data_IF_681397118655
#
_entry.id   IF_681397118655
#
_cell.length_a   1.000
_cell.length_b   1.000
_cell.length_c   1.000
_cell.angle_alpha   90.00
_cell.angle_beta   90.00
_cell.angle_gamma   90.00
#
_symmetry.space_group_name_H-M   'P 1'
#
loop_
_entity.id
_entity.type
_entity.pdbx_description
1 polymer ?
#
# COMPACT_ATOMS: atom_id res chain seq x y z
N UNK A 1 45.22 13.72 -2.36
CA UNK A 1 44.40 12.58 -2.28
C UNK A 1 43.63 12.26 -0.81
N UNK A 2 42.35 13.23 -0.03
CA UNK A 2 42.06 12.73 1.11
C UNK A 2 42.15 11.64 0.98
N UNK A 3 41.84 11.23 2.61
CA UNK A 3 41.86 9.91 3.31
C UNK A 3 40.41 9.84 3.33
N UNK A 4 39.57 8.14 2.58
CA UNK A 4 38.37 8.00 2.24
C UNK A 4 38.21 7.76 3.75
N UNK A 5 36.63 8.67 3.70
CA UNK A 5 36.26 8.17 5.42
C UNK A 5 35.62 6.70 5.11
N UNK A 6 35.47 6.16 6.19
CA UNK A 6 35.12 4.55 6.18
C UNK A 6 34.54 4.36 7.59
N UNK A 7 33.37 3.45 7.71
CA UNK A 7 32.97 3.04 9.14
C UNK A 7 33.77 2.51 10.19
N UNK A 8 34.41 3.16 11.01
CA UNK A 8 35.25 2.66 12.60
C UNK A 8 34.07 1.66 13.49
N UNK A 9 33.10 2.46 12.97
CA UNK A 9 32.04 1.27 14.59
C UNK A 9 30.97 1.12 13.74
N UNK A 10 29.99 0.05 13.53
CA UNK A 10 28.69 0.02 13.03
C UNK A 10 27.62 0.29 14.16
N UNK A 11 27.22 0.83 13.53
CA UNK A 11 25.56 1.50 14.78
C UNK A 11 24.43 1.11 14.24
N UNK A 12 23.33 0.73 15.39
CA UNK A 12 21.68 0.46 15.08
C UNK A 12 21.48 1.38 13.96
N UNK A 13 21.38 2.49 13.24
CA UNK A 13 20.84 3.43 12.22
C UNK A 13 21.64 2.60 10.77
N UNK A 14 23.10 2.30 10.77
CA UNK A 14 23.68 1.25 9.70
C UNK A 14 22.79 0.09 9.82
N UNK A 15 22.51 -1.01 10.81
CA UNK A 15 21.99 -1.93 10.49
C UNK A 15 20.69 -1.71 9.90
N UNK A 16 19.82 -0.46 10.39
CA UNK A 16 18.46 -0.33 10.06
C UNK A 16 18.88 -0.21 8.26
N UNK A 17 19.66 0.52 7.68
CA UNK A 17 19.60 1.16 6.69
C UNK A 17 20.05 -0.69 5.55
N UNK A 18 20.79 -0.84 6.56
CA UNK A 18 21.36 -2.25 5.64
C UNK A 18 19.96 -3.26 5.56
N UNK A 19 19.23 -3.34 6.92
CA UNK A 19 18.53 -4.70 6.56
C UNK A 19 17.33 -3.88 5.98
N UNK A 20 16.97 -2.49 5.76
CA UNK A 20 16.10 -2.03 5.30
C UNK A 20 16.15 -2.23 3.18
N UNK A 21 17.72 -2.16 3.05
CA UNK A 21 18.19 -2.17 2.24
C UNK A 21 17.81 -3.61 1.32
N UNK A 22 18.07 -4.55 2.29
CA UNK A 22 18.49 -6.31 2.33
C UNK A 22 16.55 -6.37 1.52
N UNK A 23 15.78 -6.07 2.45
CA UNK A 23 14.33 -6.51 2.29
C UNK A 23 13.55 -5.89 1.60
N UNK A 24 13.81 -4.58 1.32
CA UNK A 24 13.75 -3.83 -0.08
C UNK A 24 13.97 -4.03 -1.06
N UNK A 25 15.73 -4.25 -1.35
CA UNK A 25 16.32 -4.13 -2.71
C UNK A 25 16.93 -3.44 -3.15
N UNK A 26 16.13 -2.28 -3.32
CA UNK A 26 16.47 -0.93 -3.95
C UNK A 26 15.50 0.26 -2.76
N UNK A 27 16.67 1.32 -2.38
CA UNK A 27 16.07 2.62 -1.91
C UNK A 27 16.51 4.04 -2.34
N UNK A 28 15.94 5.18 -3.02
CA UNK A 28 16.33 6.37 -3.36
C UNK A 28 17.23 6.82 -1.29
N UNK A 29 17.83 8.12 -1.68
CA UNK A 29 18.52 9.00 -1.02
C UNK A 29 17.05 9.38 0.02
N UNK A 30 16.09 10.02 -0.68
CA UNK A 30 15.27 10.57 0.03
C UNK A 30 14.45 9.43 0.77
N UNK A 31 14.16 8.62 0.44
CA UNK A 31 13.51 7.43 1.17
C UNK A 31 14.38 6.75 2.44
N UNK A 32 15.61 6.70 2.13
CA UNK A 32 16.26 6.79 3.82
C UNK A 32 16.59 7.59 4.25
N UNK A 33 16.88 8.87 4.16
CA UNK A 33 16.24 10.14 4.85
C UNK A 33 15.20 10.25 5.44
N UNK A 34 14.03 9.84 4.54
CA UNK A 34 12.79 10.38 5.51
C UNK A 34 12.50 8.93 6.84
N UNK A 35 13.24 7.91 6.52
CA UNK A 35 13.17 6.61 7.59
C UNK A 35 13.95 7.00 8.82
N UNK A 36 15.32 7.48 8.43
CA UNK A 36 16.19 7.23 9.23
C UNK A 36 16.97 8.83 9.96
N UNK A 37 17.05 9.41 9.13
CA UNK A 37 17.77 11.06 9.46
C UNK A 37 16.19 12.29 9.57
N UNK A 38 14.93 12.52 9.42
CA UNK A 38 14.26 12.86 9.92
C UNK A 38 14.13 13.95 8.65
N UNK A 39 14.54 13.51 7.15
CA UNK A 39 14.78 15.15 6.26
C UNK A 39 16.00 15.86 6.29
N UNK A 40 17.41 15.43 7.52
CA UNK A 40 18.13 15.81 6.85
C UNK A 40 19.13 15.33 6.30
N UNK A 41 18.91 15.95 5.02
CA UNK A 41 20.00 16.05 3.52
C UNK A 41 21.27 15.70 3.72
N UNK A 42 22.02 16.62 4.47
CA UNK A 42 23.31 16.90 4.47
C UNK A 42 23.74 15.46 5.23
N UNK A 43 23.66 15.22 6.91
CA UNK A 43 23.94 13.77 7.36
C UNK A 43 23.64 12.51 6.58
N UNK A 44 22.36 12.56 5.76
CA UNK A 44 21.87 11.63 4.78
C UNK A 44 22.92 11.32 3.74
N UNK A 45 23.45 12.06 3.41
CA UNK A 45 24.47 12.46 2.42
C UNK A 45 25.56 11.76 2.50
N UNK A 46 26.44 12.52 3.74
CA UNK A 46 27.74 11.69 4.21
C UNK A 46 27.80 10.62 4.70
N UNK A 47 26.79 10.01 5.56
CA UNK A 47 25.92 8.44 6.27
C UNK A 47 26.29 7.63 4.42
N UNK A 48 25.56 8.13 3.73
CA UNK A 48 25.51 6.77 2.56
C UNK A 48 26.86 6.83 1.77
N UNK A 49 27.50 8.28 2.09
CA UNK A 49 29.57 8.22 1.29
C UNK A 49 29.80 6.96 2.40
N UNK A 50 30.03 7.34 3.14
CA UNK A 50 30.61 6.08 4.75
C UNK A 50 30.15 5.11 4.14
N UNK A 51 28.98 4.40 4.53
CA UNK A 51 28.54 3.22 3.97
C UNK A 51 28.90 2.70 2.23
N UNK A 52 29.19 3.42 1.60
CA UNK A 52 29.67 2.82 0.30
C UNK A 52 31.27 2.89 0.01
N UNK A 53 31.93 3.63 1.14
CA UNK A 53 33.37 3.88 0.71
C UNK A 53 33.39 2.62 1.79
N UNK A 54 32.72 1.85 2.91
CA UNK A 54 33.16 0.96 3.57
C UNK A 54 32.72 -0.37 3.16
N UNK A 55 32.07 -0.29 1.62
CA UNK A 55 31.86 -1.46 1.08
C UNK A 55 30.72 -2.25 1.31
N UNK A 56 29.82 -1.59 2.44
CA UNK A 56 28.42 -2.37 2.68
C UNK A 56 27.45 -1.97 1.93
N UNK A 57 27.28 -0.64 0.96
CA UNK A 57 26.53 -0.63 0.11
C UNK A 57 27.43 -0.27 -1.53
N UNK A 58 26.25 -0.18 -2.68
CA UNK A 58 26.75 0.64 -3.77
C UNK A 58 25.51 1.40 -4.22
N UNK A 59 26.07 2.26 -4.99
CA UNK A 59 24.99 3.32 -5.71
C UNK A 59 24.89 3.10 -7.02
N UNK A 60 23.84 3.05 -7.85
CA UNK A 60 23.84 3.31 -9.12
C UNK A 60 23.04 4.77 -9.69
N UNK A 61 22.91 5.71 -10.98
CA UNK A 61 22.13 6.25 -11.01
C UNK A 61 21.09 5.79 -12.33
N UNK A 62 19.97 6.57 -11.51
CA UNK A 62 18.78 5.77 -12.94
C UNK A 62 18.21 6.79 -13.24
N UNK A 63 17.37 6.95 -14.40
CA UNK A 63 16.66 7.99 -14.81
C UNK A 63 15.02 7.86 -14.18
N UNK A 64 14.37 8.38 -13.56
CA UNK A 64 13.28 8.04 -13.22
C UNK A 64 12.28 9.25 -14.04
N UNK A 65 10.83 8.69 -13.67
CA UNK A 65 9.62 9.21 -14.74
C UNK A 65 8.92 10.39 -13.19
N UNK A 66 9.54 12.03 -13.42
CA UNK A 66 8.58 12.83 -12.58
C UNK A 66 7.76 13.47 -13.62
N UNK A 67 6.60 13.92 -13.06
CA UNK A 67 5.39 15.30 -13.17
C UNK A 67 6.21 16.34 -14.70
N UNK A 68 7.15 17.06 -14.42
CA UNK A 68 7.74 17.22 -15.78
C UNK A 68 8.98 16.44 -16.17
N UNK A 69 9.19 15.43 -17.03
CA UNK A 69 10.22 14.99 -17.50
C UNK A 69 10.94 13.67 -16.98
N UNK A 70 12.27 13.87 -16.75
CA UNK A 70 13.10 12.69 -16.15
C UNK A 70 14.03 13.42 -15.49
N UNK A 71 14.57 13.01 -14.40
CA UNK A 71 15.42 13.02 -13.20
C UNK A 71 16.21 11.56 -13.31
N UNK A 72 17.46 12.44 -12.40
CA UNK A 72 18.88 11.39 -12.34
C UNK A 72 18.45 10.99 -11.18
N UNK A 73 18.04 10.45 -10.25
CA UNK A 73 18.08 9.43 -8.95
C UNK A 73 18.90 8.50 -8.39
N UNK A 74 19.84 8.36 -7.76
CA UNK A 74 20.55 7.96 -7.02
C UNK A 74 20.06 6.85 -6.30
N UNK A 75 20.31 5.32 -6.71
CA UNK A 75 19.15 4.12 -5.74
C UNK A 75 20.65 3.69 -5.38
N UNK A 76 20.47 2.83 -4.39
CA UNK A 76 21.11 2.07 -3.04
C UNK A 76 20.89 1.01 -3.23
N UNK A 77 22.24 -0.30 -3.19
CA UNK A 77 21.65 -1.28 -2.43
C UNK A 77 22.69 -2.37 -2.06
N UNK A 78 22.42 -3.27 -1.43
CA UNK A 78 23.43 -3.71 -0.58
C UNK A 78 24.37 -4.63 -1.35
N UNK A 79 25.34 -4.68 -0.49
CA UNK A 79 26.74 -5.77 -1.39
C UNK A 79 26.56 -7.01 -0.13
N UNK A 80 27.31 -7.82 -0.75
CA UNK A 80 27.95 -9.19 0.25
C UNK A 80 28.61 -8.93 1.30
N UNK A 81 29.08 -8.05 1.16
CA UNK A 81 29.86 -7.55 2.69
C UNK A 81 28.50 -7.06 3.49
N UNK A 82 27.74 -6.18 2.98
CA UNK A 82 26.23 -6.02 3.55
C UNK A 82 25.78 -7.11 4.49
N UNK A 83 25.55 -7.83 3.83
CA UNK A 83 24.86 -9.19 3.83
C UNK A 83 25.55 -9.90 4.96
N UNK A 84 26.73 -9.85 4.54
CA UNK A 84 27.40 -10.58 6.13
C UNK A 84 27.26 -10.21 7.48
N UNK A 85 27.66 -8.93 7.12
CA UNK A 85 27.19 -8.27 8.66
C UNK A 85 25.86 -8.26 9.10
N UNK A 86 24.79 -8.53 8.23
CA UNK A 86 23.88 -8.65 8.92
C UNK A 86 23.50 -9.73 9.81
N UNK A 87 24.16 -10.83 8.41
CA UNK A 87 24.02 -12.85 9.34
C UNK A 87 24.52 -12.55 10.56
N UNK A 88 26.34 -12.22 10.94
CA UNK A 88 26.89 -11.99 11.77
C UNK A 88 26.25 -11.66 12.66
N UNK A 89 25.03 -10.48 12.44
CA UNK A 89 24.23 -9.82 13.50
C UNK A 89 23.19 -10.44 14.10
N UNK A 90 22.85 -11.93 13.30
CA UNK A 90 21.83 -12.41 13.75
C UNK A 90 20.44 -11.68 13.16
N UNK A 91 20.60 -10.75 12.14
CA UNK A 91 19.12 -10.19 11.77
C UNK A 91 18.64 -10.74 10.80
N UNK A 92 19.41 -12.01 9.62
CA UNK A 92 19.25 -12.31 8.60
C UNK A 92 19.78 -14.12 9.15
N UNK A 93 18.89 -14.92 8.50
CA UNK A 93 19.39 -16.74 8.44
C UNK A 93 19.63 -17.03 7.26
N UNK A 94 19.00 -16.23 6.04
CA UNK A 94 18.97 -16.63 4.61
C UNK A 94 20.41 -16.68 3.97
N UNK A 95 20.91 -17.61 2.96
CA UNK A 95 21.86 -17.54 2.93
C UNK A 95 21.73 -16.98 1.16
N UNK A 96 21.46 -15.95 0.87
CA UNK A 96 21.46 -14.95 -0.41
C UNK A 96 22.56 -14.19 -0.42
N UNK A 97 23.09 -13.78 -2.08
CA UNK A 97 23.84 -13.12 -2.48
C UNK A 97 23.11 -11.85 -2.90
N UNK A 98 24.16 -10.90 -3.22
CA UNK A 98 23.38 -9.43 -3.44
C UNK A 98 23.42 -9.91 -4.63
N UNK A 99 23.42 -10.44 -6.08
CA UNK A 99 23.31 -10.51 -7.06
C UNK A 99 21.81 -11.59 -7.13
N UNK A 100 21.33 -12.13 -5.82
CA UNK A 100 20.20 -12.34 -6.07
C UNK A 100 18.74 -11.28 -5.47
N UNK A 101 19.65 -10.37 -5.74
CA UNK A 101 19.24 -8.92 -5.03
C UNK A 101 18.54 -7.89 -5.53
N UNK A 102 19.36 -8.39 -7.08
CA UNK A 102 19.30 -7.55 -8.42
C UNK A 102 17.99 -6.91 -9.16
N UNK A 103 17.77 -5.97 -8.72
CA UNK A 103 16.09 -5.69 -10.00
C UNK A 103 16.58 -5.15 -11.35
N UNK A 104 15.67 -5.88 -12.03
CA UNK A 104 15.73 -5.68 -13.53
C UNK A 104 15.54 -4.13 -13.31
N UNK A 105 16.17 -3.11 -14.79
CA UNK A 105 15.52 -2.20 -14.77
C UNK A 105 14.10 -1.66 -14.93
N UNK A 106 13.57 -2.51 -15.91
CA UNK A 106 11.61 -2.28 -16.18
C UNK A 106 11.34 -2.47 -14.78
N UNK A 107 11.77 -3.45 -13.46
CA UNK A 107 10.70 -3.47 -12.51
C UNK A 107 10.97 -2.74 -11.43
N UNK A 108 12.12 -1.45 -12.01
CA UNK A 108 12.91 -0.53 -10.31
C UNK A 108 11.76 -0.08 -10.10
N UNK A 109 11.00 0.92 -10.88
CA UNK A 109 9.96 2.05 -10.39
C UNK A 109 8.90 1.43 -9.56
N UNK A 110 8.06 0.17 -10.01
CA UNK A 110 7.57 -0.36 -8.96
C UNK A 110 7.81 -1.08 -7.60
N UNK A 111 9.09 -1.02 -7.46
CA UNK A 111 9.70 -1.46 -6.42
C UNK A 111 10.08 0.16 -5.03
N UNK A 112 10.37 0.77 -6.18
CA UNK A 112 10.96 2.30 -5.74
C UNK A 112 9.33 2.69 -5.25
N UNK A 113 8.39 2.60 -5.90
CA UNK A 113 6.59 2.85 -5.79
C UNK A 113 6.41 2.24 -4.25
N UNK A 114 6.37 0.77 -3.96
CA UNK A 114 6.27 0.01 -3.29
C UNK A 114 7.11 0.88 -1.68
N UNK A 115 8.16 1.31 -1.99
CA UNK A 115 9.28 1.48 -0.52
C UNK A 115 8.68 2.75 -0.63
N UNK A 116 7.96 3.43 -1.06
CA UNK A 116 7.40 5.02 -1.03
C UNK A 116 6.30 4.98 -0.25
N UNK A 117 5.56 3.57 -0.18
CA UNK A 117 4.22 3.09 0.22
C UNK A 117 4.64 2.84 2.29
N UNK A 118 6.21 1.66 1.95
CA UNK A 118 6.51 1.60 3.43
C UNK A 118 7.31 2.92 4.08
N UNK A 119 7.87 3.78 3.19
CA UNK A 119 8.63 4.53 3.88
C UNK A 119 7.24 5.48 4.69
N UNK A 120 6.42 5.86 3.96
CA UNK A 120 5.13 6.70 4.40
C UNK A 120 4.67 6.23 5.42
N UNK A 121 4.39 4.75 5.12
CA UNK A 121 3.64 4.30 7.03
C UNK A 121 4.38 3.37 7.55
N UNK A 122 5.42 3.05 7.57
CA UNK A 122 6.38 2.35 8.87
C UNK A 122 6.35 3.51 9.77
N UNK A 123 5.84 4.48 10.22
CA UNK A 123 5.77 4.85 11.33
C UNK A 123 4.25 5.62 11.81
N UNK A 124 3.69 4.98 10.94
CA UNK A 124 2.17 4.98 11.43
C UNK A 124 1.52 3.45 11.64
N UNK A 125 2.46 2.68 12.11
CA UNK A 125 1.83 1.26 13.07
C UNK A 125 1.84 0.31 12.18
N UNK A 126 2.14 0.30 10.74
CA UNK A 126 2.16 -0.76 9.38
C UNK A 126 3.33 -1.48 9.71
N UNK A 127 2.55 -2.82 9.49
CA UNK A 127 3.80 -4.01 9.13
C UNK A 127 3.91 -4.26 7.73
N UNK A 128 5.00 -4.35 7.17
CA UNK A 128 5.02 -4.83 5.93
C UNK A 128 6.33 -6.16 5.44
N UNK A 129 5.22 -6.66 4.35
CA UNK A 129 5.99 -8.20 3.92
C UNK A 129 6.44 -7.87 2.98
N UNK A 130 8.07 -7.95 2.20
CA UNK A 130 8.28 -7.64 0.80
C UNK A 130 7.63 -9.00 0.27
N UNK A 131 8.03 -8.85 -1.16
CA UNK A 131 7.75 -10.21 -2.21
C UNK A 131 8.22 -11.17 -1.92
N UNK A 132 9.57 -10.94 -1.21
CA UNK A 132 9.94 -12.60 -1.14
C UNK A 132 9.51 -13.30 -0.21
N UNK A 133 9.58 -12.80 1.14
CA UNK A 133 8.62 -13.58 2.68
C UNK A 133 7.39 -13.50 1.98
N UNK A 134 6.36 -12.72 1.35
CA UNK A 134 5.16 -13.01 1.17
C UNK A 134 5.25 -13.87 -0.41
N UNK A 135 5.81 -14.13 -0.97
CA UNK A 135 6.02 -15.31 -1.90
C UNK A 135 6.20 -17.03 -1.13
N UNK A 136 6.88 -16.83 -0.62
CA UNK A 136 7.26 -17.63 0.00
C UNK A 136 6.02 -18.19 1.32
N UNK A 137 5.61 -17.76 2.48
CA UNK A 137 4.39 -17.35 3.09
C UNK A 137 2.92 -18.19 2.16
N UNK A 138 2.98 -17.81 1.00
CA UNK A 138 2.34 -18.63 0.02
C UNK A 138 1.91 -18.72 -0.95
N UNK A 139 3.58 -19.40 -1.36
CA UNK A 139 3.71 -20.31 -2.22
C UNK A 139 3.08 -19.62 -3.90
N UNK A 140 3.50 -18.37 -3.71
CA UNK A 140 3.37 -17.57 -5.12
C UNK A 140 4.20 -17.47 -5.94
N UNK A 141 4.05 -17.58 -7.48
CA UNK A 141 5.21 -17.75 -8.58
C UNK A 141 5.62 -16.73 -8.22
N UNK A 142 6.94 -16.81 -8.56
CA UNK A 142 7.76 -15.89 -9.14
C UNK A 142 7.66 -14.87 -9.95
N UNK A 143 6.71 -14.61 -10.89
CA UNK A 143 6.54 -14.14 -11.91
C UNK A 143 5.15 -12.88 -10.96
N UNK A 144 4.45 -13.58 -10.63
CA UNK A 144 3.58 -12.51 -9.88
C UNK A 144 3.74 -10.96 -9.66
N UNK A 145 2.68 -10.19 -10.15
CA UNK A 145 2.97 -8.79 -9.86
C UNK A 145 2.33 -8.30 -8.75
N UNK A 146 2.58 -8.95 -8.11
CA UNK A 146 2.08 -8.17 -6.12
C UNK A 146 3.37 -7.98 -5.40
N UNK A 147 3.82 -7.01 -4.67
CA UNK A 147 4.64 -6.67 -4.26
C UNK A 147 5.03 -6.42 -3.32
N UNK A 148 3.83 -6.64 -2.16
CA UNK A 148 4.47 -7.39 -1.13
C UNK A 148 2.77 -7.37 -0.23
N UNK A 149 2.98 -7.14 0.81
CA UNK A 149 2.02 -6.84 1.44
C UNK A 149 2.44 -5.78 2.90
N UNK A 150 0.99 -5.19 3.07
CA UNK A 150 0.92 -4.68 4.08
C UNK A 150 -0.54 -5.05 5.56
N UNK A 151 0.34 -5.05 6.38
CA UNK A 151 -0.29 -5.47 7.71
C UNK A 151 -0.82 -3.97 8.55
N UNK A 152 -1.83 -3.77 8.65
CA UNK A 152 -2.45 -2.68 9.05
C UNK A 152 -2.60 -3.57 10.84
N UNK A 153 -2.78 -2.46 11.71
CA UNK A 153 -2.66 -2.30 13.02
C UNK A 153 -3.29 -3.96 13.98
N UNK A 154 -4.65 -3.75 13.31
CA UNK A 154 -5.27 -4.36 13.71
C UNK A 154 -5.64 -6.19 12.92
N UNK A 155 -4.58 -5.88 12.18
CA UNK A 155 -3.97 -7.64 11.81
C UNK A 155 -4.35 -7.38 10.31
N UNK A 156 -5.24 -7.07 9.67
CA UNK A 156 -5.81 -7.30 8.67
C UNK A 156 -4.24 -7.07 7.75
N UNK A 157 -4.03 -8.18 6.45
CA UNK A 157 -3.15 -7.80 5.28
C UNK A 157 -3.61 -7.63 4.92
N UNK A 158 -3.30 -6.88 3.20
CA UNK A 158 -3.45 -6.04 2.39
C UNK A 158 -2.38 -6.41 1.23
N UNK A 159 -2.70 -7.42 0.39
CA UNK A 159 -1.65 -7.12 -1.11
C UNK A 159 -1.69 -6.48 -1.96
N UNK A 160 -0.56 -5.87 -1.96
CA UNK A 160 -0.27 -4.46 -2.62
C UNK A 160 -0.08 -4.99 -3.87
N UNK A 161 -0.75 -4.05 -4.65
CA UNK A 161 -0.73 -4.24 -6.02
C UNK A 161 -0.35 -3.06 -6.91
N UNK A 162 0.64 -2.68 -7.76
CA UNK A 162 1.00 -0.92 -8.07
C UNK A 162 0.59 -1.08 -9.94
N UNK A 163 0.01 -0.51 -9.94
CA UNK A 163 -0.48 0.03 -11.67
C UNK A 163 0.12 1.31 -11.67
N UNK A 164 0.94 0.64 -13.45
CA UNK A 164 1.34 2.25 -13.68
C UNK A 164 0.32 3.36 -14.33
N UNK A 165 0.81 4.17 -15.13
CA UNK A 165 -0.15 5.20 -15.96
C UNK A 165 -0.35 4.40 -17.52
N UNK A 166 -1.28 4.36 -18.35
CA UNK A 166 -1.31 3.42 -19.48
C UNK A 166 -0.94 1.61 -18.93
N UNK A 167 -1.69 1.39 -18.05
CA UNK A 167 -1.33 -0.02 -17.88
C UNK A 167 -2.24 -0.65 -19.06
N UNK A 168 -1.71 -1.32 -19.56
CA UNK A 168 -2.51 -2.50 -20.72
C UNK A 168 -3.61 -3.37 -20.05
N UNK A 169 -4.65 -3.41 -20.63
CA UNK A 169 -5.40 -4.60 -19.98
C UNK A 169 -5.08 -5.50 -20.24
N UNK A 170 -3.91 -6.25 -20.34
CA UNK A 170 -3.58 -7.72 -20.05
C UNK A 170 -2.43 -7.84 -18.62
N UNK A 171 -2.72 -6.17 -18.24
CA UNK A 171 -1.82 -6.68 -17.11
C UNK A 171 -2.87 -6.12 -15.80
N UNK A 172 -3.83 -5.73 -16.22
CA UNK A 172 -5.16 -5.81 -15.19
C UNK A 172 -5.96 -6.46 -15.29
N UNK A 173 -5.78 -7.57 -16.38
CA UNK A 173 -6.88 -8.89 -16.34
C UNK A 173 -5.76 -9.82 -15.61
N UNK A 174 -4.83 -9.89 -15.52
CA UNK A 174 -3.27 -10.36 -14.83
C UNK A 174 -3.56 -10.41 -13.76
N UNK A 175 -3.50 -9.28 -12.79
CA UNK A 175 -3.90 -8.60 -11.51
C UNK A 175 -5.18 -9.41 -10.93
N UNK A 176 -5.98 -8.90 -11.78
CA UNK A 176 -7.41 -9.94 -11.52
C UNK A 176 -7.66 -11.35 -11.60
N UNK A 177 -6.77 -11.66 -12.49
CA UNK A 177 -6.31 -13.53 -12.14
C UNK A 177 -6.04 -13.76 -11.14
N UNK A 178 -4.63 -13.01 -10.71
CA UNK A 178 -4.01 -13.10 -9.84
C UNK A 178 -4.65 -13.09 -8.26
N UNK A 179 -5.44 -12.17 -8.16
CA UNK A 179 -5.78 -12.01 -6.85
C UNK A 179 -7.41 -12.68 -6.73
N UNK A 180 -7.69 -13.59 -7.98
CA UNK A 180 -8.60 -14.72 -7.47
C UNK A 180 -7.78 -15.95 -7.57
N UNK A 181 -6.98 -16.04 -7.79
CA UNK A 181 -6.53 -17.22 -7.44
C UNK A 181 -6.11 -17.46 -6.19
N UNK A 182 -5.12 -16.36 -5.71
CA UNK A 182 -5.11 -16.10 -4.30
C UNK A 182 -6.56 -16.46 -3.24
N UNK A 183 -7.16 -15.29 -3.90
CA UNK A 183 -8.57 -16.03 -2.94
C UNK A 183 -8.99 -17.86 -2.80
N UNK A 184 -8.84 -18.45 -3.99
CA UNK A 184 -8.96 -19.73 -3.71
C UNK A 184 -8.15 -20.58 -3.16
N UNK A 185 -6.49 -20.28 -3.30
CA UNK A 185 -5.80 -20.81 -2.83
C UNK A 185 -5.47 -20.77 -1.12
N UNK A 186 -5.98 -19.34 -0.63
CA UNK A 186 -5.63 -19.25 0.41
C UNK A 186 -6.74 -18.64 1.63
N UNK A 187 -7.94 -18.50 0.39
CA UNK A 187 -9.13 -18.28 1.25
C UNK A 187 -9.51 -16.44 1.16
N UNK A 188 -10.40 -15.92 2.21
CA UNK A 188 -10.55 -14.54 2.53
C UNK A 188 -9.66 -13.77 2.35
N UNK A 189 -8.85 -12.86 1.43
CA UNK A 189 -7.63 -12.16 0.73
C UNK A 189 -8.19 -10.49 0.90
N UNK A 190 -7.54 -9.51 1.73
CA UNK A 190 -8.12 -7.88 1.18
C UNK A 190 -6.73 -7.96 0.20
N UNK A 191 -7.24 -6.85 -1.05
CA UNK A 191 -6.35 -6.64 -2.16
C UNK A 191 -6.24 -5.40 -1.81
N UNK A 192 -5.02 -4.35 -1.87
CA UNK A 192 -4.90 -2.99 -2.09
C UNK A 192 -4.19 -2.79 -3.59
N UNK A 193 -5.22 -2.31 -4.52
CA UNK A 193 -4.60 -1.89 -5.80
C UNK A 193 -4.44 -0.40 -5.75
N UNK A 194 -3.43 -0.40 -6.18
CA UNK A 194 -2.70 1.50 -6.22
C UNK A 194 -2.36 1.69 -7.55
N UNK A 195 -3.01 2.74 -8.16
CA UNK A 195 -2.82 3.58 -9.61
C UNK A 195 -1.89 4.85 -9.63
N UNK A 196 -1.12 4.77 -10.22
CA UNK A 196 -0.18 6.17 -10.82
C UNK A 196 -0.87 6.98 -11.88
N UNK A 197 -2.35 6.52 -12.46
CA UNK A 197 -2.77 6.91 -13.30
C UNK A 197 -4.29 6.88 -13.79
N UNK A 198 -5.05 7.63 -13.77
CA UNK A 198 -6.19 7.70 -13.70
C UNK A 198 -6.91 6.59 -14.58
N UNK A 199 -6.85 6.96 -15.39
CA UNK A 199 -7.14 5.96 -16.61
C UNK A 199 -6.99 4.79 -16.50
N UNK A 200 -5.78 4.11 -16.31
CA UNK A 200 -5.67 2.70 -15.56
C UNK A 200 -6.75 2.51 -14.03
N UNK A 201 -6.98 3.66 -13.78
CA UNK A 201 -7.96 3.41 -12.38
C UNK A 201 -9.40 3.07 -12.65
N UNK A 202 -9.31 4.00 -13.84
CA UNK A 202 -11.16 3.67 -14.59
C UNK A 202 -11.18 2.39 -15.72
N UNK A 203 -10.03 2.41 -16.30
CA UNK A 203 -9.84 0.82 -17.07
C UNK A 203 -10.30 -0.59 -15.84
N UNK A 204 -9.24 -0.50 -14.83
CA UNK A 204 -9.23 -1.67 -13.77
C UNK A 204 -10.90 -1.68 -13.39
N UNK A 205 -11.27 -0.07 -12.91
CA UNK A 205 -13.04 -0.50 -12.23
C UNK A 205 -14.04 -0.84 -13.16
N UNK A 206 -13.35 -0.13 -14.60
CA UNK A 206 -15.00 -1.13 -15.38
C UNK A 206 -14.71 -2.91 -15.61
N UNK A 207 -13.28 -2.90 -15.70
CA UNK A 207 -12.97 -4.50 -15.85
C UNK A 207 -13.48 -5.26 -14.47
N UNK A 208 -13.38 -4.99 -13.22
CA UNK A 208 -13.26 -5.49 -12.05
C UNK A 208 -15.47 -5.43 -11.89
N UNK A 209 -16.45 -4.59 -12.24
CA UNK A 209 -17.25 -4.39 -11.87
C UNK A 209 -17.94 -5.00 -12.67
N UNK A 210 -17.52 -5.50 -13.86
CA UNK A 210 -18.18 -6.47 -15.54
C UNK A 210 -17.80 -7.63 -15.34
N UNK A 211 -16.72 -8.02 -14.10
CA UNK A 211 -16.98 -9.31 -13.73
C UNK A 211 -17.06 -10.28 -13.20
N UNK A 212 -17.79 -11.28 -12.98
CA UNK A 212 -18.61 -12.23 -13.10
C UNK A 212 -17.80 -13.17 -11.65
N UNK A 213 -16.43 -12.43 -10.93
CA UNK A 213 -15.48 -13.33 -10.31
C UNK A 213 -15.61 -12.83 -8.78
N UNK A 214 -15.86 -13.56 -8.04
CA UNK A 214 -16.13 -13.62 -6.75
C UNK A 214 -14.68 -12.71 -5.92
N UNK A 215 -14.46 -11.47 -5.07
CA UNK A 215 -13.31 -11.36 -4.47
C UNK A 215 -13.49 -11.37 -3.50
N UNK A 216 -13.09 -11.59 -2.37
CA UNK A 216 -13.19 -10.69 -1.03
C UNK A 216 -13.10 -9.30 -0.62
N UNK A 217 -12.22 -8.84 -0.62
CA UNK A 217 -12.21 -7.19 -0.56
C UNK A 217 -10.71 -6.94 -1.26
N UNK A 218 -11.29 -5.15 -2.40
CA UNK A 218 -10.62 -5.13 -3.15
C UNK A 218 -10.53 -3.39 -3.35
N UNK A 219 -9.86 -2.75 -2.33
CA UNK A 219 -9.43 -1.29 -2.47
C UNK A 219 -8.81 -1.04 -3.87
N UNK A 220 -9.17 -0.20 -4.94
CA UNK A 220 -8.84 0.45 -5.77
C UNK A 220 -8.35 1.73 -5.14
N UNK A 221 -7.28 2.32 -5.63
CA UNK A 221 -6.89 3.72 -5.03
C UNK A 221 -6.29 4.22 -6.33
N UNK A 222 -6.31 5.94 -6.53
CA UNK A 222 -5.29 6.41 -6.76
C UNK A 222 -4.00 6.66 -6.02
N UNK A 223 -2.51 6.66 -6.36
CA UNK A 223 -1.66 5.82 -5.63
C UNK A 223 -1.31 7.47 -4.53
N UNK A 224 -1.30 8.16 -4.68
CA UNK A 224 -1.19 9.55 -3.78
C UNK A 224 -2.49 9.70 -2.86
N UNK A 225 -3.68 9.52 -2.91
CA UNK A 225 -4.82 9.70 -2.21
C UNK A 225 -4.43 8.42 -1.29
N UNK A 226 -3.78 7.36 -1.96
CA UNK A 226 -4.15 5.91 -0.98
C UNK A 226 -2.62 6.13 0.08
N UNK A 227 -1.53 7.26 -0.19
CA UNK A 227 -0.67 7.15 1.09
C UNK A 227 -1.23 8.20 1.56
N UNK A 228 -2.54 8.91 1.65
CA UNK A 228 -2.56 9.97 2.80
C UNK A 228 -4.27 9.06 3.26
N UNK A 229 -4.82 8.69 3.04
CA UNK A 229 -5.89 7.93 3.23
C UNK A 229 -5.57 6.82 4.38
N UNK A 230 -4.46 6.11 4.15
CA UNK A 230 -3.57 4.68 4.75
C UNK A 230 -3.24 5.62 6.17
N UNK A 231 -2.76 6.54 6.18
CA UNK A 231 -1.71 7.36 7.13
C UNK A 231 -3.06 7.45 8.53
N UNK A 232 -4.21 8.02 7.52
CA UNK A 232 -5.49 8.76 8.41
C UNK A 232 -6.41 7.23 9.19
N UNK A 233 -6.77 6.41 8.69
CA UNK A 233 -6.92 5.30 8.86
C UNK A 233 -6.92 3.92 8.64
N UNK A 234 -6.11 3.80 9.90
CA UNK A 234 -5.43 2.62 10.22
C UNK A 234 -6.27 1.59 11.19
N UNK A 235 -7.01 1.92 11.69
CA UNK A 235 -8.22 1.44 12.63
C UNK A 235 -9.53 1.62 12.04
N UNK A 236 -10.41 0.85 12.14
CA UNK A 236 -12.21 1.20 12.23
C UNK A 236 -12.64 2.49 13.02
N UNK A 237 -11.45 2.17 14.21
CA UNK A 237 -11.92 3.58 15.41
C UNK A 237 -11.63 5.09 14.49
N UNK A 238 -10.67 4.98 13.68
CA UNK A 238 -10.25 6.25 13.19
C UNK A 238 -11.67 6.67 11.94
N UNK A 239 -11.98 5.39 11.47
CA UNK A 239 -13.16 5.61 10.43
C UNK A 239 -14.27 6.26 11.43
N UNK A 240 -14.36 5.64 13.14
CA UNK A 240 -15.89 5.95 13.39
C UNK A 240 -15.58 7.71 14.03
N UNK A 241 -14.89 8.07 14.07
CA UNK A 241 -14.36 9.34 15.01
C UNK A 241 -14.42 10.10 13.73
N UNK A 242 -14.12 9.71 12.65
CA UNK A 242 -14.34 10.84 11.64
C UNK A 242 -15.75 10.74 11.02
N UNK A 243 -16.91 9.96 11.48
CA UNK A 243 -18.15 9.98 10.93
C UNK A 243 -18.88 10.23 11.75
N UNK A 244 -19.06 10.44 13.56
CA UNK A 244 -19.65 10.87 14.25
C UNK A 244 -20.34 12.15 14.84
N UNK A 245 -20.01 13.16 13.79
CA UNK A 245 -20.31 14.20 13.16
C UNK A 245 -21.54 14.59 12.54
N UNK A 246 -21.94 13.45 11.82
CA UNK A 246 -22.96 12.76 11.06
C UNK A 246 -24.28 12.16 12.16
N UNK A 247 -23.88 11.72 13.28
CA UNK A 247 -24.38 11.08 14.14
C UNK A 247 -24.19 9.94 14.92
N UNK A 248 -24.85 9.80 15.96
CA UNK A 248 -24.46 8.56 17.04
C UNK A 248 -23.76 7.53 16.43
N UNK A 249 -22.82 6.98 17.01
CA UNK A 249 -22.11 5.70 16.01
C UNK A 249 -22.13 4.47 16.68
N UNK A 250 -22.53 3.23 17.21
CA UNK A 250 -22.51 2.47 18.35
C UNK A 250 -21.92 0.75 17.15
N UNK A 251 -20.93 0.46 17.86
CA UNK A 251 -20.38 -1.12 17.38
C UNK A 251 -21.99 -2.03 16.91
N UNK A 252 -22.14 -2.55 15.91
CA UNK A 252 -22.94 -4.01 16.19
C UNK A 252 -22.53 -4.92 16.44
N UNK A 253 -23.17 -5.36 17.51
CA UNK A 253 -22.89 -6.71 18.04
C UNK A 253 -23.36 -7.70 17.59
N UNK A 254 -24.40 -7.96 16.66
CA UNK A 254 -25.01 -8.69 16.24
C UNK A 254 -23.85 -9.66 15.40
N UNK A 255 -23.69 -10.82 15.13
CA UNK A 255 -22.66 -11.70 14.90
C UNK A 255 -22.94 -11.79 12.96
N UNK A 256 -23.11 -10.81 12.26
CA UNK A 256 -22.92 -10.71 10.74
C UNK A 256 -21.70 -10.83 9.89
N UNK A 257 -21.58 -11.34 8.96
CA UNK A 257 -20.48 -11.82 8.68
C UNK A 257 -20.18 -10.95 7.49
N UNK A 258 -20.57 -9.92 7.33
CA UNK A 258 -20.53 -9.10 6.26
C UNK A 258 -20.43 -7.47 6.77
N UNK A 259 -18.86 -6.53 6.27
CA UNK A 259 -18.00 -6.22 6.67
C UNK A 259 -18.64 -4.43 6.74
N UNK A 260 -19.83 -4.51 5.93
CA UNK A 260 -20.70 -3.57 5.70
C UNK A 260 -21.19 -2.82 6.74
N UNK A 261 -21.62 -3.90 7.71
CA UNK A 261 -22.72 -4.07 9.01
C UNK A 261 -21.93 -3.86 10.02
N UNK A 262 -20.90 -3.67 10.40
CA UNK A 262 -19.68 -3.07 11.50
C UNK A 262 -20.40 -2.22 12.46
N UNK A 263 -20.97 -1.13 12.12
CA UNK A 263 -21.42 0.17 12.95
C UNK A 263 -22.86 0.55 12.00
N UNK A 264 -23.56 0.80 13.09
CA UNK A 264 -24.79 1.48 13.30
C UNK A 264 -24.46 2.96 13.20
N UNK A 265 -24.96 3.81 12.72
CA UNK A 265 -25.20 5.49 12.43
C UNK A 265 -26.66 5.45 12.94
N UNK A 266 -27.01 6.44 13.84
CA UNK A 266 -28.47 7.33 13.59
C UNK A 266 -28.02 8.74 13.54
N UNK A 267 -28.56 8.27 12.20
CA UNK A 267 -28.53 9.88 10.94
C UNK A 267 -29.97 9.77 10.65
N UNK A 268 -30.39 11.29 10.64
CA UNK A 268 -31.82 11.97 10.26
C UNK A 268 -32.77 11.29 11.31
N UNK A 269 -33.03 10.91 12.48
CA UNK A 269 -34.03 10.26 12.96
C UNK A 269 -33.88 8.68 12.57
N UNK A 270 -33.32 7.86 11.95
CA UNK A 270 -32.82 6.35 11.93
C UNK A 270 -31.67 6.42 12.15
N UNK A 271 -31.92 4.70 12.45
CA UNK A 271 -30.86 4.07 12.75
C UNK A 271 -30.43 2.91 11.23
N UNK A 272 -29.15 3.32 10.73
CA UNK A 272 -28.86 2.81 9.71
C UNK A 272 -27.42 2.20 9.38
N UNK A 273 -26.99 1.24 8.92
CA UNK A 273 -25.72 1.06 8.97
C UNK A 273 -24.67 1.87 8.56
N UNK A 274 -23.88 1.90 8.67
CA UNK A 274 -22.48 2.94 8.64
C UNK A 274 -21.37 2.09 7.68
N UNK A 275 -21.33 2.73 6.42
CA UNK A 275 -20.48 1.68 5.70
C UNK A 275 -19.15 2.90 5.63
N UNK A 276 -17.91 2.13 4.98
CA UNK A 276 -16.85 2.96 4.74
C UNK A 276 -16.38 2.51 3.54
N UNK A 277 -16.15 3.72 2.82
CA UNK A 277 -16.14 3.38 1.34
C UNK A 277 -14.71 4.73 1.06
N UNK A 278 -13.97 5.01 2.19
CA UNK A 278 -13.54 5.79 1.81
C UNK A 278 -11.84 4.54 0.95
N UNK A 279 -11.65 4.17 1.51
CA UNK A 279 -10.54 3.13 0.68
C UNK A 279 -10.86 2.70 -0.88
N UNK A 280 -12.10 3.16 -0.82
CA UNK A 280 -12.67 2.36 -2.47
C UNK A 280 -13.08 1.04 -2.41
N UNK A 281 -13.57 0.20 -1.65
CA UNK A 281 -13.42 -1.01 -1.66
C UNK A 281 -14.48 -1.53 -2.85
N UNK A 282 -14.11 -2.03 -4.29
CA UNK A 282 -15.08 -2.50 -5.20
C UNK A 282 -16.02 -3.52 -4.66
N UNK A 283 -15.53 -4.57 -3.90
CA UNK A 283 -16.54 -5.78 -3.57
C UNK A 283 -17.39 -5.01 -2.66
N UNK A 284 -17.51 -4.53 -1.62
CA UNK A 284 -17.96 -3.82 -0.75
C UNK A 284 -19.12 -3.20 -1.60
N UNK A 285 -18.85 -2.32 -3.04
CA UNK A 285 -19.57 -1.84 -3.28
C UNK A 285 -19.91 -2.33 -4.38
N UNK A 286 -19.90 -3.71 -4.92
CA UNK A 286 -21.02 -4.75 -5.57
C UNK A 286 -21.74 -5.23 -5.14
N UNK A 287 -21.30 -5.83 -3.65
CA UNK A 287 -22.38 -6.46 -2.80
C UNK A 287 -23.17 -5.59 -2.20
N UNK A 288 -23.11 -4.32 -2.06
CA UNK A 288 -24.83 -3.35 -1.62
C UNK A 288 -25.59 -3.21 -2.78
N UNK A 289 -24.63 -3.28 -4.40
CA UNK A 289 -25.75 -3.54 -5.35
C UNK A 289 -26.36 -4.72 -5.43
N UNK A 290 -26.41 -5.76 -5.48
CA UNK A 290 -26.54 -7.59 -5.10
C UNK A 290 -27.54 -7.49 -4.11
N UNK A 291 -27.19 -6.86 -2.71
CA UNK A 291 -27.76 -7.36 -1.69
C UNK A 291 -29.05 -6.48 -1.54
N UNK A 292 -29.83 -7.50 -0.96
CA UNK A 292 -31.06 -6.44 -0.51
C UNK A 292 -31.17 -6.15 1.25
N UNK A 293 -30.89 -4.90 1.24
CA UNK A 293 -30.56 -4.25 2.52
C UNK A 293 -32.34 -4.05 3.26
N UNK A 294 -31.65 -4.83 4.66
CA UNK A 294 -32.73 -5.25 5.44
C UNK A 294 -33.17 -3.62 6.49
N UNK A 295 -31.90 -2.78 6.02
CA UNK A 295 -31.91 -1.24 6.85
C UNK A 295 -31.34 -0.62 5.59
N UNK A 296 -31.65 0.75 6.15
CA UNK A 296 -30.72 1.67 5.55
C UNK A 296 -29.13 1.57 5.75
N UNK A 297 -28.84 1.83 4.65
CA UNK A 297 -26.75 2.42 4.73
C UNK A 297 -26.57 3.57 4.53
N UNK A 298 -25.99 4.57 5.01
CA UNK A 298 -25.11 5.35 5.18
C UNK A 298 -23.57 5.36 4.58
N UNK A 299 -23.03 5.63 3.37
CA UNK A 299 -21.86 5.37 2.58
C UNK A 299 -20.92 6.54 2.77
N UNK A 300 -19.71 6.32 3.23
CA UNK A 300 -18.81 6.76 3.75
C UNK A 300 -18.24 7.18 2.30
N UNK A 301 -18.12 8.18 1.42
CA UNK A 301 -16.97 8.24 -0.12
C UNK A 301 -16.66 9.12 0.35
N UNK A 302 -15.36 9.03 -0.38
CA UNK A 302 -14.19 10.42 -0.63
C UNK A 302 -15.14 11.15 -1.78
N UNK A 303 -15.01 12.36 -1.75
CA UNK A 303 -15.92 13.34 -2.69
C UNK A 303 -15.84 13.03 -4.07
N UNK A 304 -13.68 12.88 -4.32
CA UNK A 304 -13.77 12.89 -6.03
C UNK A 304 -14.28 11.57 -6.50
N UNK A 305 -14.73 10.64 -5.71
CA UNK A 305 -15.28 8.80 -5.80
C UNK A 305 -16.69 8.98 -6.16
N UNK A 306 -17.27 10.23 -5.20
CA UNK A 306 -18.91 10.26 -5.09
C UNK A 306 -19.49 9.99 -6.06
N UNK A 307 -19.50 10.93 -7.50
CA UNK A 307 -20.40 10.51 -8.38
C UNK A 307 -20.21 9.06 -9.27
N UNK A 308 -18.87 8.71 -9.20
CA UNK A 308 -18.93 7.76 -9.76
C UNK A 308 -19.37 6.51 -8.89
N UNK A 309 -19.71 6.24 -7.00
CA UNK A 309 -20.31 5.86 -6.76
C UNK A 309 -21.63 6.22 -6.95
N UNK A 310 -22.43 6.93 -7.12
CA UNK A 310 -23.66 7.55 -7.28
C UNK A 310 -24.23 6.90 -8.57
N UNK A 311 -23.51 7.33 -9.58
CA UNK A 311 -23.48 6.46 -10.99
C UNK A 311 -24.17 4.70 -11.02
N UNK A 312 -22.96 4.32 -10.12
CA UNK A 312 -22.33 2.70 -10.27
C UNK A 312 -23.75 2.01 -9.32
N UNK A 313 -24.25 2.85 -8.02
CA UNK A 313 -25.46 2.49 -7.35
C UNK A 313 -26.89 3.17 -7.65
N UNK A 314 -26.97 3.28 -8.82
CA UNK A 314 -28.29 3.30 -9.34
C UNK A 314 -29.56 3.27 -9.08
N UNK A 315 -30.48 3.52 -8.85
CA UNK A 315 -31.57 2.39 -8.85
C UNK A 315 -31.48 1.70 -7.45
N UNK A 316 -29.94 1.48 -6.62
CA UNK A 316 -30.19 0.51 -5.48
C UNK A 316 -31.23 1.60 -4.54
N UNK A 317 -32.04 0.74 -3.48
CA UNK A 317 -32.62 1.46 -2.81
C UNK A 317 -31.99 1.31 -1.37
N UNK A 318 -32.52 2.11 -0.41
CA UNK A 318 -31.92 2.22 1.12
C UNK A 318 -30.75 2.69 1.00
N UNK A 319 -29.54 3.07 0.29
CA UNK A 319 -28.73 3.71 -0.05
C UNK A 319 -28.23 4.82 0.33
N UNK A 320 -28.03 5.98 1.16
CA UNK A 320 -27.63 6.83 1.14
C UNK A 320 -26.09 7.53 0.97
N UNK A 321 -25.51 8.68 0.26
CA UNK A 321 -23.91 8.96 0.16
C UNK A 321 -24.06 9.85 0.91
N UNK A 322 -22.91 9.74 1.53
CA UNK A 322 -22.07 11.57 2.53
C UNK A 322 -20.73 11.21 1.76
N UNK A 323 -20.13 12.42 1.42
CA UNK A 323 -19.34 12.69 0.53
C UNK A 323 -18.39 13.13 1.58
N UNK A 324 -16.77 12.21 2.01
CA UNK A 324 -15.90 13.22 2.53
C UNK A 324 -14.77 14.09 2.41
N UNK A 325 -14.97 15.26 2.64
CA UNK A 325 -13.98 16.10 1.91
C UNK A 325 -12.41 16.16 2.14
N UNK A 326 -11.38 16.65 1.89
CA UNK A 326 -9.95 16.80 1.82
C UNK A 326 -9.80 17.31 3.40
N UNK A 327 -10.90 17.67 3.55
CA UNK A 327 -10.41 19.06 4.64
C UNK A 327 -11.14 17.77 5.93
N UNK A 328 -11.67 16.99 5.89
CA UNK A 328 -12.20 16.35 7.16
C UNK A 328 -10.97 15.38 6.96
N UNK A 329 -10.72 14.65 6.11
CA UNK A 329 -9.42 13.75 5.76
C UNK A 329 -8.53 14.12 6.07
N UNK A 330 -8.20 15.62 6.33
CA UNK A 330 -6.93 16.20 6.36
C UNK A 330 -5.62 15.87 4.98
N UNK A 331 -6.28 15.75 3.93
CA UNK A 331 -5.82 15.38 2.62
C UNK A 331 -4.51 16.63 2.02
N UNK A 332 -4.72 17.53 3.22
CA UNK A 332 -3.86 18.98 2.65
C UNK A 332 -2.39 19.31 3.32
#
# INVERSE_FOLDING_TARGET
MGERKTIKRVVETDEGILYDLYRFRIMTREQIERLYFRGSKAYTYRKMYILRNSGYIQSKIIMRAKKKGRERTAIYTITDKGIRLLRERGLIDEDIEAKDLRIERQNMEGYLDFNDLYVALKREGYTFLDSRALKKKYQMERGDLCKGAVVTEDGREYLVYIVRAGAKDQTLRRIMKEMNRSYRQMGKRHNLVLFRGLESFDAFRTMYLASDRVFDTVCALPYTYALNVLKRFKTDQEFVKTITKYGEVEPNRERMPEEYKRHFIFHNGEKKYAVNLLMNDLTLMDRMRRDRLDRKAVLFVYEAFADRVREYLTGVQKVEIIEITDQELRLC
#
